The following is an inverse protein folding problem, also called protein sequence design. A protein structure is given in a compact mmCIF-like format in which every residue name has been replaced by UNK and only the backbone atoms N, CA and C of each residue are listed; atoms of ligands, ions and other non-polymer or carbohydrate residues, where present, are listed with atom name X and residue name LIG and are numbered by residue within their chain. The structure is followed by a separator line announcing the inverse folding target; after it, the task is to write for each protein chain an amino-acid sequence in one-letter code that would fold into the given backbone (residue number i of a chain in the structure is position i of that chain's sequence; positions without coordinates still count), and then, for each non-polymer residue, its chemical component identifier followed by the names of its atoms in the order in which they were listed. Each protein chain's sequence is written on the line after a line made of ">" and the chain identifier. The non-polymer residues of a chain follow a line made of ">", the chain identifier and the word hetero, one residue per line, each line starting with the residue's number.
data_IF_025636432897
#
_entry.id   IF_025636432897
#
_cell.length_a   1.000
_cell.length_b   1.000
_cell.length_c   1.000
_cell.angle_alpha   90.00
_cell.angle_beta   90.00
_cell.angle_gamma   90.00
#
_symmetry.space_group_name_H-M   'P 1'
#
loop_
_entity.id
_entity.type
_entity.pdbx_description
1 polymer ?
#
# COMPACT_ATOMS: atom_id res chain seq x y z
N UNK A 1 1.34 19.79 2.38
CA UNK A 1 -0.21 19.56 3.40
C UNK A 1 -1.02 18.96 2.84
N UNK A 2 -1.97 18.32 3.57
CA UNK A 2 -3.17 18.13 3.18
C UNK A 2 -4.02 18.72 2.45
N UNK A 3 -4.34 18.51 1.02
CA UNK A 3 -5.28 19.78 0.18
C UNK A 3 -5.58 18.45 -0.20
N UNK A 4 -7.48 19.48 -0.81
CA UNK A 4 -8.28 18.58 -1.37
C UNK A 4 -8.01 18.29 -2.63
N UNK A 5 -7.22 19.33 -3.19
CA UNK A 5 -6.50 18.72 -4.60
C UNK A 5 -5.73 17.26 -5.01
N UNK A 6 -4.93 16.89 -3.55
CA UNK A 6 -4.10 16.48 -3.69
C UNK A 6 -4.61 14.89 -3.47
N UNK A 7 -5.89 15.10 -3.01
CA UNK A 7 -6.81 14.36 -2.52
C UNK A 7 -7.82 13.46 -3.96
N UNK A 8 -7.94 14.72 -4.41
CA UNK A 8 -8.32 14.09 -5.99
C UNK A 8 -7.33 13.43 -7.09
N UNK A 9 -6.12 13.93 -7.27
CA UNK A 9 -5.39 12.84 -7.34
C UNK A 9 -5.06 11.24 -7.17
N UNK A 10 -5.47 11.51 -5.52
CA UNK A 10 -5.41 9.69 -5.04
C UNK A 10 -6.12 9.46 -5.29
N UNK A 11 -7.16 9.81 -5.89
CA UNK A 11 -8.71 9.38 -5.99
C UNK A 11 -8.82 8.55 -7.66
N UNK A 12 -8.08 9.11 -8.59
CA UNK A 12 -7.69 9.01 -9.96
C UNK A 12 -7.09 7.76 -9.73
N UNK A 13 -5.91 7.70 -9.05
CA UNK A 13 -4.74 6.81 -8.86
C UNK A 13 -5.51 5.01 -8.21
N UNK A 14 -6.40 5.53 -7.30
CA UNK A 14 -7.13 4.55 -6.86
C UNK A 14 -8.66 3.81 -7.95
N UNK A 15 -8.82 4.58 -8.24
CA UNK A 15 -10.42 4.22 -9.14
C UNK A 15 -9.80 2.44 -9.72
N UNK A 16 -8.78 2.51 -10.38
CA UNK A 16 -8.78 1.00 -11.14
C UNK A 16 -8.59 0.08 -10.14
N UNK A 17 -8.60 0.29 -8.75
CA UNK A 17 -8.27 -0.78 -7.80
C UNK A 17 -9.44 -1.10 -7.31
N UNK A 18 -10.46 -0.86 -7.93
CA UNK A 18 -12.08 -1.53 -7.13
C UNK A 18 -12.44 -1.61 -6.03
N UNK A 19 -11.65 -0.43 -5.12
CA UNK A 19 -11.96 -0.30 -3.54
C UNK A 19 -12.58 -0.16 -2.79
N UNK A 20 -13.26 -1.48 -2.30
CA UNK A 20 -14.92 -1.50 -1.73
C UNK A 20 -14.96 -0.53 -0.44
N UNK A 21 -13.92 -0.78 0.70
CA UNK A 21 -14.13 -0.09 1.84
C UNK A 21 -12.81 1.23 1.87
N UNK A 22 -12.98 2.30 2.50
CA UNK A 22 -12.25 3.05 2.81
C UNK A 22 -11.49 3.08 4.26
N UNK A 23 -10.57 2.83 4.99
CA UNK A 23 -10.58 3.35 6.48
C UNK A 23 -9.61 4.13 6.62
N UNK A 24 -9.68 5.88 7.06
CA UNK A 24 -9.80 6.32 7.33
C UNK A 24 -9.42 7.72 8.28
N UNK A 25 -8.71 8.82 9.21
CA UNK A 25 -8.85 9.26 10.39
C UNK A 25 -9.86 10.60 9.93
N UNK A 26 -10.62 11.38 11.16
CA UNK A 26 -11.66 12.35 10.91
C UNK A 26 -11.47 13.36 10.34
N UNK A 27 -10.67 13.55 8.79
CA UNK A 27 -10.03 14.70 8.02
C UNK A 27 -11.31 14.75 7.40
N UNK A 28 -11.69 15.88 7.10
CA UNK A 28 -12.90 16.65 6.77
C UNK A 28 -13.13 16.33 4.84
N UNK A 29 -11.72 16.30 4.20
CA UNK A 29 -12.26 15.69 2.90
C UNK A 29 -12.49 14.24 2.35
N UNK A 30 -12.22 13.46 3.60
CA UNK A 30 -12.87 12.26 3.21
C UNK A 30 -14.12 12.05 3.10
N UNK A 31 -15.17 12.75 4.26
CA UNK A 31 -16.73 12.75 4.48
C UNK A 31 -16.97 13.57 3.07
N UNK A 32 -16.29 14.63 2.66
CA UNK A 32 -17.23 14.91 1.19
C UNK A 32 -17.10 14.33 0.30
N UNK A 33 -15.93 13.62 0.03
CA UNK A 33 -15.46 12.71 -1.21
C UNK A 33 -15.61 11.39 -1.20
N UNK A 34 -15.85 10.91 -0.36
CA UNK A 34 -15.92 9.29 0.36
C UNK A 34 -17.41 8.86 0.04
N UNK A 35 -18.17 7.69 -0.40
CA UNK A 35 -19.79 7.53 -0.12
C UNK A 35 -19.41 7.08 1.34
N UNK A 36 -20.59 7.09 2.39
CA UNK A 36 -21.07 7.00 3.56
C UNK A 36 -20.34 5.11 3.83
N UNK A 37 -21.47 4.84 2.90
CA UNK A 37 -21.55 3.24 2.82
C UNK A 37 -20.28 2.38 2.81
N UNK A 38 -19.08 3.42 1.94
CA UNK A 38 -17.49 2.79 1.98
C UNK A 38 -16.85 3.33 2.83
N UNK A 39 -17.30 4.01 3.54
CA UNK A 39 -16.11 4.82 4.11
C UNK A 39 -16.35 4.79 5.86
N UNK A 40 -15.09 4.07 6.55
CA UNK A 40 -15.29 3.94 8.39
C UNK A 40 -14.05 4.82 8.47
N UNK A 41 -14.79 5.52 9.93
CA UNK A 41 -14.08 6.25 10.25
C UNK A 41 -13.58 6.15 11.72
N UNK A 42 -12.00 5.72 11.64
CA UNK A 42 -11.97 5.14 13.00
C UNK A 42 -9.63 4.77 13.52
N UNK A 43 -9.59 4.39 14.35
CA UNK A 43 -8.19 4.44 14.97
C UNK A 43 -7.79 2.88 14.39
N UNK A 44 -8.86 2.06 14.82
CA UNK A 44 -7.89 0.71 15.00
C UNK A 44 -8.01 -0.01 13.08
N UNK A 45 -8.47 0.42 11.99
CA UNK A 45 -8.41 -0.08 10.99
C UNK A 45 -7.09 1.31 10.49
N UNK A 46 -7.15 2.42 10.55
CA UNK A 46 -6.16 3.10 10.43
C UNK A 46 -5.02 2.46 10.42
N UNK A 47 -4.72 2.55 12.22
CA UNK A 47 -3.56 2.13 12.58
C UNK A 47 -2.63 0.67 11.92
N UNK A 48 -3.83 -0.54 11.89
CA UNK A 48 -3.59 -1.74 11.01
C UNK A 48 -2.93 -1.32 10.06
N UNK A 49 -2.85 -0.24 8.83
CA UNK A 49 -2.94 0.04 7.68
C UNK A 49 -1.28 0.69 7.73
N UNK A 50 -1.42 1.62 8.79
CA UNK A 50 0.09 2.50 9.03
C UNK A 50 0.90 1.00 9.27
N UNK A 51 0.39 -0.06 10.43
CA UNK A 51 1.68 -0.96 10.77
C UNK A 51 1.97 -2.21 9.24
N UNK A 52 1.47 -2.22 8.37
CA UNK A 52 1.16 -2.94 7.10
C UNK A 52 2.31 -1.95 6.22
N UNK A 53 1.78 -0.91 6.20
CA UNK A 53 2.82 -0.11 5.40
C UNK A 53 4.33 0.19 6.37
N UNK A 54 4.64 0.16 7.58
CA UNK A 54 5.53 0.28 8.36
C UNK A 54 6.70 -1.01 7.98
N UNK A 55 5.90 -2.65 8.27
CA UNK A 55 6.50 -3.50 8.03
C UNK A 55 7.21 -3.71 6.52
N UNK A 56 6.09 -3.55 5.33
CA UNK A 56 6.76 -3.59 3.75
C UNK A 56 8.02 -2.52 4.06
N UNK A 57 7.71 -1.20 4.67
CA UNK A 57 8.92 -0.10 4.53
C UNK A 57 10.05 -1.01 5.08
N UNK A 58 10.24 -1.49 6.35
CA UNK A 58 11.14 -2.23 7.04
C UNK A 58 11.88 -3.32 6.16
N UNK A 59 11.30 -4.26 5.60
CA UNK A 59 11.79 -5.21 4.63
C UNK A 59 12.33 -4.90 3.45
N UNK A 60 11.42 -3.93 2.39
CA UNK A 60 12.07 -3.06 1.15
C UNK A 60 14.05 -2.37 1.32
N UNK A 61 13.66 -1.75 2.92
CA UNK A 61 14.89 -0.94 3.20
C UNK A 61 15.96 -1.01 2.78
N UNK A 62 16.28 -2.86 2.02
CA UNK A 62 17.90 -3.00 2.33
C UNK A 62 17.74 -2.96 0.44
N UNK A 63 16.50 -2.87 -0.21
CA UNK A 63 16.69 -2.76 -1.62
C UNK A 63 17.40 -1.16 -1.68
N UNK A 64 16.79 -0.22 -0.88
CA UNK A 64 17.48 0.91 -1.21
C UNK A 64 19.18 1.16 -0.38
N UNK A 65 19.78 0.25 -0.17
CA UNK A 65 21.31 0.88 0.25
C UNK A 65 22.17 0.33 -0.88
N UNK A 66 21.91 -0.35 -1.88
CA UNK A 66 22.74 -0.61 -2.83
C UNK A 66 23.91 -1.45 -2.51
N UNK A 67 23.90 -2.37 -1.94
CA UNK A 67 24.47 -3.24 -1.82
C UNK A 67 25.36 -4.08 -2.81
N UNK A 68 26.21 -5.01 -2.23
CA UNK A 68 26.72 -6.12 -3.21
C UNK A 68 25.12 -7.09 -3.94
N UNK A 69 24.34 -6.94 -3.68
CA UNK A 69 22.92 -7.73 -3.92
C UNK A 69 22.13 -7.01 -4.91
N UNK A 70 22.30 -5.47 -5.36
CA UNK A 70 21.81 -4.44 -5.70
C UNK A 70 21.83 -4.77 -7.43
N UNK A 71 20.77 -4.85 -7.51
CA UNK A 71 20.59 -5.40 -9.41
C UNK A 71 20.73 -3.56 -9.80
N UNK A 72 20.99 -3.56 -11.03
CA UNK A 72 20.65 -2.67 -11.96
C UNK A 72 19.70 -2.23 -13.15
N UNK A 73 19.29 -3.37 -12.89
CA UNK A 73 17.79 -3.64 -13.98
C UNK A 73 16.95 -3.48 -12.79
N UNK A 74 15.93 -2.50 -13.13
CA UNK A 74 14.64 -1.81 -13.01
C UNK A 74 13.82 -2.81 -12.37
N UNK A 75 13.64 -4.22 -13.51
CA UNK A 75 12.89 -5.29 -13.46
C UNK A 75 13.31 -6.33 -12.69
N UNK A 76 13.79 -6.24 -12.13
CA UNK A 76 14.86 -7.10 -10.82
C UNK A 76 13.70 -6.19 -9.68
N UNK A 77 13.88 -5.38 -9.16
CA UNK A 77 13.25 -4.70 -8.39
C UNK A 77 11.68 -5.03 -8.14
N UNK A 78 11.14 -4.87 -9.37
CA UNK A 78 9.91 -5.36 -9.57
C UNK A 78 9.44 -6.69 -8.89
N UNK A 79 10.27 -7.23 -9.48
CA UNK A 79 10.15 -8.78 -9.42
C UNK A 79 10.18 -8.83 -8.11
N UNK A 80 11.23 -8.33 -6.93
CA UNK A 80 11.31 -9.10 -5.91
C UNK A 80 10.49 -8.71 -4.73
N UNK A 81 10.16 -7.31 -5.30
CA UNK A 81 9.20 -6.62 -4.74
C UNK A 81 7.74 -7.55 -4.82
N UNK A 82 7.39 -7.64 -5.90
CA UNK A 82 6.07 -8.69 -6.29
C UNK A 82 6.03 -9.79 -5.37
N UNK A 83 7.24 -10.49 -5.53
CA UNK A 83 7.41 -11.93 -4.97
C UNK A 83 7.18 -11.59 -3.10
N UNK A 84 7.79 -10.38 -2.86
CA UNK A 84 7.50 -9.70 -1.82
C UNK A 84 5.98 -9.74 -1.03
N UNK A 85 5.28 -9.35 -1.68
CA UNK A 85 3.85 -8.78 -1.58
C UNK A 85 2.80 -10.05 -1.52
N UNK A 86 3.10 -10.88 -2.82
CA UNK A 86 2.67 -12.28 -3.00
C UNK A 86 2.62 -13.15 -2.02
N UNK A 87 4.09 -13.10 -0.76
CA UNK A 87 4.18 -14.21 -0.07
C UNK A 87 3.51 -13.51 1.30
N UNK A 88 3.18 -12.26 1.36
CA UNK A 88 2.96 -11.32 2.29
C UNK A 88 1.79 -11.25 2.97
N UNK A 89 0.82 -10.77 1.59
CA UNK A 89 -0.49 -10.49 1.37
C UNK A 89 -0.93 -11.20 1.13
N UNK A 90 -0.95 -12.26 0.19
CA UNK A 90 -1.47 -12.90 -1.04
C UNK A 90 -1.31 -14.65 -0.15
N UNK A 91 0.26 -15.49 0.53
CA UNK A 91 0.57 -16.11 1.35
C UNK A 91 0.74 -17.10 -0.17
N UNK A 92 1.13 -16.83 -1.04
CA UNK A 92 1.73 -17.33 -2.37
C UNK A 92 3.40 -17.82 -2.16
N UNK A 93 3.41 -19.01 -1.74
CA UNK A 93 5.00 -19.29 -1.84
C UNK A 93 5.17 -20.04 -3.12
N UNK A 94 6.14 -19.36 -4.29
CA UNK A 94 6.75 -20.22 -5.46
C UNK A 94 7.29 -21.34 -5.01
N UNK A 95 7.75 -22.07 -4.10
CA UNK A 95 8.11 -23.03 -3.61
C UNK A 95 7.08 -24.03 -3.03
N UNK A 96 6.05 -23.98 -3.12
CA UNK A 96 4.58 -25.15 -2.33
C UNK A 96 4.43 -25.62 -3.61
N UNK A 97 5.18 -25.60 -4.89
CA UNK A 97 4.33 -26.80 -5.59
C UNK A 97 5.27 -27.70 -5.93
N UNK A 98 6.66 -28.17 -5.34
CA UNK A 98 7.20 -29.31 -5.21
C UNK A 98 7.31 -30.22 -4.22
#
# INVERSE_FOLDING_TARGET
>A
KRTDEAFKELQTLLEPLDIKKYYTDDWGAYKRNLPPEQHEVGKTNTQKIERKNLNFRTWIKRLARRTICFSKLESMHDTVIGLLINRVEFGIDIHAYH
#
